data_IF_889193187896
#
_entry.id   IF_889193187896
#
_cell.length_a   1.000
_cell.length_b   1.000
_cell.length_c   1.000
_cell.angle_alpha   90.00
_cell.angle_beta   90.00
_cell.angle_gamma   90.00
#
_symmetry.space_group_name_H-M   'P 1'
#
loop_
_entity.id
_entity.type
_entity.pdbx_description
1 polymer ?
#
# COMPACT_ATOMS: atom_id res chain seq x y z
N UNK A 1 -4.26 -5.92 19.23
CA UNK A 1 -3.60 -5.55 18.21
C UNK A 1 -3.03 -4.20 19.04
N UNK A 2 -3.46 -3.34 20.15
CA UNK A 2 -3.63 -2.10 20.78
C UNK A 2 -2.33 -2.94 22.10
N UNK A 3 -2.51 -3.83 22.67
CA UNK A 3 -1.81 -4.46 23.88
C UNK A 3 -0.18 -4.80 23.44
N UNK A 4 0.26 -5.33 22.04
CA UNK A 4 1.40 -5.54 21.00
C UNK A 4 1.93 -4.59 21.00
N UNK A 5 1.23 -3.81 20.31
CA UNK A 5 1.46 -1.74 19.65
C UNK A 5 1.57 -1.47 20.96
N UNK A 6 1.96 -1.47 22.07
CA UNK A 6 2.08 -0.85 23.52
C UNK A 6 1.26 0.27 24.07
N UNK A 7 -0.27 0.00 23.14
CA UNK A 7 -1.22 1.24 23.14
C UNK A 7 -0.40 2.64 22.77
N UNK A 8 0.84 2.95 21.61
CA UNK A 8 0.89 3.81 20.86
C UNK A 8 0.39 4.09 19.63
N UNK A 9 -0.74 3.13 18.97
CA UNK A 9 -1.53 2.94 17.86
C UNK A 9 -2.57 3.96 17.94
N UNK A 10 -2.94 4.53 16.77
CA UNK A 10 -3.81 5.08 16.83
C UNK A 10 -5.06 3.92 16.65
N UNK A 11 -6.28 4.20 18.01
CA UNK A 11 -7.35 3.43 17.84
C UNK A 11 -8.32 3.23 17.04
N UNK A 12 -8.83 4.49 16.23
CA UNK A 12 -9.65 4.43 14.90
C UNK A 12 -9.07 4.15 13.73
N UNK A 13 -7.63 3.57 13.48
CA UNK A 13 -7.33 3.31 12.45
C UNK A 13 -6.83 1.92 12.73
N UNK A 14 -6.65 1.25 14.03
CA UNK A 14 -6.76 -0.12 14.13
C UNK A 14 -8.42 -0.47 14.09
N UNK A 15 -8.81 -0.10 14.61
CA UNK A 15 -10.68 -0.26 14.29
C UNK A 15 -11.14 -0.55 12.81
N UNK A 16 -10.81 0.40 11.93
CA UNK A 16 -10.81 0.33 11.02
C UNK A 16 -10.29 -0.46 9.82
N UNK A 17 -8.92 -0.91 10.30
CA UNK A 17 -7.85 -2.03 9.16
C UNK A 17 -9.01 -3.20 9.97
N UNK A 18 -9.62 -3.74 11.54
CA UNK A 18 -9.88 -4.59 11.82
C UNK A 18 -10.86 -5.27 11.04
N UNK A 19 -11.96 -3.96 10.96
CA UNK A 19 -13.55 -3.93 10.89
C UNK A 19 -13.39 -4.34 9.46
N UNK A 20 -12.53 -3.91 8.41
CA UNK A 20 -12.13 -4.16 6.87
C UNK A 20 -11.32 -5.35 6.25
N UNK A 21 -10.49 -5.66 7.50
CA UNK A 21 -9.30 -6.50 6.38
C UNK A 21 -9.48 -8.17 6.17
N UNK A 22 -11.04 -8.31 7.08
CA UNK A 22 -11.84 -10.33 6.74
C UNK A 22 -12.22 -9.58 5.12
N UNK A 23 -13.10 -8.69 5.07
CA UNK A 23 -14.71 -8.22 4.32
C UNK A 23 -13.03 -8.70 2.66
N UNK A 24 -12.04 -7.71 3.06
CA UNK A 24 -11.67 -7.32 1.89
C UNK A 24 -10.66 -8.51 1.16
N UNK A 25 -10.31 -9.55 2.26
CA UNK A 25 -9.73 -10.82 2.39
C UNK A 25 -10.48 -11.47 1.28
N UNK A 26 -11.91 -11.67 2.01
CA UNK A 26 -12.79 -12.11 1.51
C UNK A 26 -12.83 -12.17 -0.03
N UNK A 27 -12.91 -10.37 -0.53
CA UNK A 27 -13.09 -9.89 -1.77
C UNK A 27 -11.67 -10.24 -3.13
N UNK A 28 -11.19 -10.55 -2.38
CA UNK A 28 -9.56 -11.17 -2.87
C UNK A 28 -9.71 -12.42 -3.10
N UNK A 29 -9.96 -13.52 -2.54
CA UNK A 29 -10.47 -14.70 -2.61
C UNK A 29 -11.16 -15.08 -3.78
N UNK A 30 -12.83 -14.40 -3.54
CA UNK A 30 -13.45 -14.24 -4.61
C UNK A 30 -13.19 -13.78 -6.03
N UNK A 31 -12.29 -12.88 -6.02
CA UNK A 31 -12.44 -12.09 -7.10
C UNK A 31 -11.04 -13.07 -8.06
N UNK A 32 -10.05 -13.29 -7.25
CA UNK A 32 -8.86 -14.02 -7.93
C UNK A 32 -8.63 -15.48 -7.82
N UNK A 33 -9.47 -16.00 -7.33
CA UNK A 33 -9.34 -17.54 -7.07
C UNK A 33 -8.03 -18.21 -6.39
N UNK A 34 -7.27 -17.28 -5.84
CA UNK A 34 -6.29 -17.84 -5.60
C UNK A 34 -6.36 -18.07 -3.76
N UNK A 35 -5.66 -19.21 -3.73
CA UNK A 35 -5.85 -19.40 -2.10
C UNK A 35 -4.60 -19.60 -1.45
N UNK A 36 -4.99 -19.32 -0.35
CA UNK A 36 -3.45 -19.16 0.63
C UNK A 36 -2.97 -20.74 0.82
N UNK A 37 -1.56 -20.66 0.44
CA UNK A 37 -0.46 -21.70 0.87
C UNK A 37 -0.46 -22.80 1.94
N UNK A 38 -0.75 -21.77 3.13
CA UNK A 38 -0.99 -22.10 4.52
C UNK A 38 -1.63 -21.01 5.01
N UNK A 39 -2.10 -21.50 6.58
CA UNK A 39 -2.64 -20.70 7.28
C UNK A 39 -1.72 -21.17 9.03
N UNK A 40 -1.44 -20.05 9.39
CA UNK A 40 -0.70 -20.27 10.21
C UNK A 40 -1.05 -19.14 11.96
N UNK A 41 -0.43 -19.85 12.87
CA UNK A 41 -0.31 -19.07 14.16
C UNK A 41 1.28 -18.27 14.20
N UNK A 42 0.80 -17.36 14.70
CA UNK A 42 2.09 -16.03 14.28
C UNK A 42 2.49 -15.62 15.88
N UNK A 43 3.50 -15.14 16.61
CA UNK A 43 3.43 -14.60 18.24
C UNK A 43 2.65 -13.80 18.13
N UNK A 44 1.50 -13.28 19.31
CA UNK A 44 0.99 -12.15 19.16
C UNK A 44 -0.40 -13.19 19.02
N UNK A 45 -1.08 -14.26 18.45
CA UNK A 45 -1.81 -14.60 18.00
C UNK A 45 -2.61 -15.36 18.80
N UNK A 46 -4.07 -15.59 18.65
CA UNK A 46 -4.71 -16.38 19.61
C UNK A 46 -5.21 -17.51 18.80
N UNK A 47 -5.64 -17.68 17.92
CA UNK A 47 -5.84 -18.47 16.85
C UNK A 47 -5.22 -18.17 15.31
N UNK A 48 -4.76 -19.17 14.76
CA UNK A 48 -4.61 -19.11 13.31
C UNK A 48 -5.38 -18.32 12.88
N UNK A 49 -4.72 -17.02 11.73
CA UNK A 49 -5.17 -16.27 11.24
C UNK A 49 -4.09 -15.88 9.93
N UNK A 50 -2.97 -16.17 10.32
CA UNK A 50 -1.59 -15.64 9.13
C UNK A 50 -1.74 -16.68 8.20
N UNK A 51 -2.53 -15.84 6.73
CA UNK A 51 -2.98 -16.12 6.01
C UNK A 51 -1.42 -15.80 4.89
N UNK A 52 -0.50 -17.31 4.39
CA UNK A 52 0.42 -17.56 3.39
C UNK A 52 0.53 -17.05 1.74
N UNK A 53 0.67 -16.71 1.14
CA UNK A 53 0.51 -16.65 -0.31
C UNK A 53 1.88 -15.95 -1.16
N UNK A 54 1.91 -16.89 -2.54
CA UNK A 54 2.69 -16.15 -3.58
C UNK A 54 2.42 -15.12 -4.04
N UNK A 55 3.28 -14.34 -2.83
CA UNK A 55 3.26 -12.61 -3.44
C UNK A 55 3.25 -12.39 -5.31
N UNK A 56 3.69 -12.83 -6.00
CA UNK A 56 3.87 -12.89 -7.00
C UNK A 56 2.11 -12.59 -7.54
N UNK A 57 1.67 -13.87 -7.12
CA UNK A 57 0.23 -13.99 -7.37
C UNK A 57 -0.39 -13.09 -7.29
N UNK A 58 -0.22 -12.68 -5.75
CA UNK A 58 -1.39 -11.81 -5.55
C UNK A 58 -1.02 -10.02 -6.16
N UNK A 59 0.59 -9.85 -6.09
CA UNK A 59 0.66 -8.62 -7.11
C UNK A 59 0.26 -8.35 -8.34
N UNK A 60 0.25 -9.87 -9.42
CA UNK A 60 -0.48 -9.92 -10.99
C UNK A 60 -1.88 -9.93 -10.48
N UNK A 61 -2.69 -10.48 -9.65
CA UNK A 61 -3.89 -10.07 -9.47
C UNK A 61 -4.37 -8.47 -9.74
N UNK A 62 -3.67 -7.93 -8.49
CA UNK A 62 -4.20 -6.74 -8.80
C UNK A 62 -3.30 -5.79 -9.72
N UNK A 63 -2.13 -5.93 -10.11
CA UNK A 63 -1.72 -5.59 -11.36
C UNK A 63 -2.67 -5.81 -12.56
N UNK A 64 -3.29 -6.84 -12.60
CA UNK A 64 -4.21 -6.94 -13.62
C UNK A 64 -5.80 -6.55 -14.01
N UNK A 65 -5.92 -6.48 -12.51
CA UNK A 65 -7.25 -5.74 -11.95
C UNK A 65 -7.40 -4.28 -11.87
N UNK A 66 -6.49 -3.08 -11.75
CA UNK A 66 -6.38 -2.52 -11.61
C UNK A 66 -6.38 -1.89 -13.05
N UNK A 67 -5.33 -2.44 -14.24
CA UNK A 67 -5.67 -2.49 -15.60
C UNK A 67 -6.88 -2.28 -16.20
N UNK A 68 -7.77 -3.54 -15.87
CA UNK A 68 -8.86 -3.76 -16.47
C UNK A 68 -9.70 -2.82 -16.12
N UNK A 69 -9.68 -2.52 -14.79
CA UNK A 69 -10.36 -0.82 -14.27
C UNK A 69 -9.95 0.14 -14.73
N UNK A 70 -9.03 0.41 -15.64
CA UNK A 70 -8.56 1.56 -15.91
C UNK A 70 -7.53 2.62 -15.48
N UNK A 71 -7.34 1.72 -14.41
CA UNK A 71 -5.72 2.30 -13.73
C UNK A 71 -5.23 2.16 -14.76
N UNK A 72 -4.04 3.53 -14.87
CA UNK A 72 -2.37 4.04 -15.49
C UNK A 72 -1.78 3.43 -14.39
N UNK A 73 -0.88 2.12 -14.97
CA UNK A 73 0.36 1.79 -14.35
C UNK A 73 1.85 2.03 -14.90
N UNK A 74 2.83 3.02 -14.63
CA UNK A 74 3.72 3.27 -14.95
C UNK A 74 5.04 2.52 -14.09
N UNK A 75 6.12 2.14 -14.72
CA UNK A 75 7.07 1.36 -14.16
C UNK A 75 8.12 2.19 -14.63
N UNK A 76 9.13 1.97 -13.82
CA UNK A 76 10.67 2.84 -14.21
C UNK A 76 10.21 4.35 -14.14
N UNK A 77 9.63 4.91 -13.03
CA UNK A 77 9.41 6.31 -12.38
C UNK A 77 9.54 6.07 -10.96
N UNK A 78 10.02 7.06 -10.46
CA UNK A 78 10.68 7.92 -9.39
C UNK A 78 9.53 8.26 -9.17
N UNK A 79 8.61 8.52 -8.20
CA UNK A 79 8.38 9.65 -7.12
C UNK A 79 9.17 10.55 -6.44
N UNK A 80 9.35 11.86 -6.40
CA UNK A 80 10.34 12.61 -5.79
C UNK A 80 9.85 13.39 -4.74
N UNK A 81 8.96 14.43 -5.10
CA UNK A 81 8.16 14.97 -4.21
C UNK A 81 6.96 15.48 -4.82
N UNK A 82 6.15 15.69 -3.62
CA UNK A 82 4.58 16.32 -3.58
C UNK A 82 4.52 17.74 -4.20
N UNK A 83 3.33 17.76 -4.88
CA UNK A 83 2.92 18.81 -5.47
C UNK A 83 2.38 19.75 -4.33
N UNK A 84 2.66 20.77 -3.61
CA UNK A 84 1.84 21.63 -2.71
C UNK A 84 1.12 22.61 -3.23
N UNK A 85 -0.14 23.08 -3.10
CA UNK A 85 -0.53 24.16 -3.32
C UNK A 85 -0.39 25.22 -2.23
N UNK A 86 0.31 26.22 -1.89
CA UNK A 86 -0.19 27.25 -1.16
C UNK A 86 -1.24 28.27 -1.01
N UNK A 87 -2.12 28.37 -1.95
CA UNK A 87 -3.40 29.13 -1.81
C UNK A 87 -4.34 27.90 -1.17
N UNK A 88 -3.95 26.85 -1.76
CA UNK A 88 -5.33 26.32 -1.22
C UNK A 88 -5.05 24.99 -0.25
N UNK A 89 -3.97 25.55 0.24
CA UNK A 89 -2.86 24.36 1.27
C UNK A 89 -3.36 22.60 1.06
N UNK A 90 -3.32 22.18 0.16
CA UNK A 90 -3.69 20.45 -0.47
C UNK A 90 -2.50 20.26 -1.62
N UNK A 91 -2.34 19.10 -1.34
CA UNK A 91 -1.72 18.41 -2.01
C UNK A 91 -2.36 18.48 -3.62
N UNK A 92 -1.46 18.91 -4.74
CA UNK A 92 -2.27 18.89 -6.07
C UNK A 92 -1.62 17.75 -7.13
N UNK A 93 -0.50 17.12 -6.61
CA UNK A 93 -0.20 16.25 -7.42
C UNK A 93 1.46 15.37 -7.09
N UNK A 94 2.01 14.93 -7.85
CA UNK A 94 4.08 14.42 -7.88
C UNK A 94 4.33 15.05 -9.01
N UNK A 95 5.53 15.19 -8.31
CA UNK A 95 6.82 15.40 -9.15
C UNK A 95 7.57 14.26 -9.70
N UNK A 96 7.70 13.22 -10.59
CA UNK A 96 8.28 12.22 -11.05
C UNK A 96 9.44 12.81 -11.78
N UNK A 97 10.42 11.25 -11.81
CA UNK A 97 11.47 10.79 -12.37
C UNK A 97 11.61 9.99 -13.47
N UNK A 98 11.62 9.95 -14.27
CA UNK A 98 11.31 8.67 -15.58
C UNK A 98 13.08 8.03 -15.63
N UNK A 99 13.38 6.65 -16.10
CA UNK A 99 14.53 6.01 -16.33
C UNK A 99 15.30 6.83 -17.03
N UNK A 100 14.55 7.44 -18.15
CA UNK A 100 15.68 8.70 -19.02
C UNK A 100 16.15 10.23 -18.48
N UNK A 101 15.86 10.16 -17.13
CA UNK A 101 16.02 11.38 -16.14
C UNK A 101 15.12 12.33 -16.66
N UNK A 102 14.01 11.89 -17.34
CA UNK A 102 13.16 13.34 -17.59
C UNK A 102 12.12 13.39 -16.57
N UNK A 103 11.99 14.87 -15.72
CA UNK A 103 11.18 14.94 -14.98
C UNK A 103 9.60 15.44 -15.30
N UNK A 104 8.54 14.87 -14.69
CA UNK A 104 7.04 15.19 -14.86
C UNK A 104 6.56 15.79 -13.82
N UNK A 105 5.33 16.12 -13.82
CA UNK A 105 4.63 16.54 -13.06
C UNK A 105 2.94 16.09 -13.15
N UNK A 106 3.09 15.15 -12.45
CA UNK A 106 1.34 14.21 -12.61
C UNK A 106 0.37 15.17 -11.75
N UNK A 107 -0.98 15.66 -11.89
CA UNK A 107 -1.92 16.36 -11.03
C UNK A 107 -2.90 15.49 -10.69
N UNK A 108 -3.35 15.49 -9.36
CA UNK A 108 -4.71 14.97 -9.29
C UNK A 108 -5.32 16.27 -8.31
N UNK A 109 -6.88 15.82 -8.91
CA UNK A 109 -7.74 16.45 -8.32
C UNK A 109 -8.78 15.91 -6.86
N UNK A 110 -8.12 14.62 -6.68
CA UNK A 110 -8.89 14.14 -4.99
C UNK A 110 -7.87 13.63 -4.53
N UNK A 111 -6.53 14.29 -4.14
CA UNK A 111 -5.06 13.85 -3.56
C UNK A 111 -4.28 12.95 -3.84
N UNK A 112 -3.30 12.43 -3.19
CA UNK A 112 -2.39 11.42 -3.78
C UNK A 112 -2.21 10.57 -2.72
N UNK A 113 -2.22 9.20 -2.95
CA UNK A 113 -2.40 8.07 -1.72
C UNK A 113 -0.72 7.94 -1.85
N UNK A 114 -0.10 8.13 -0.86
CA UNK A 114 1.65 7.23 -0.68
C UNK A 114 1.00 6.01 -0.39
N UNK A 115 1.82 4.64 -0.58
CA UNK A 115 1.70 3.56 -0.80
C UNK A 115 3.17 2.72 -1.05
N UNK A 116 4.31 3.56 -0.64
CA UNK A 116 5.44 3.24 -0.82
C UNK A 116 6.24 2.23 -0.16
N UNK A 117 5.56 1.69 0.93
CA UNK A 117 6.03 0.42 2.05
C UNK A 117 6.75 1.28 3.08
N UNK A 118 7.73 0.00 4.00
CA UNK A 118 8.67 0.92 4.72
C UNK A 118 10.13 1.77 4.09
N UNK A 119 10.90 2.72 4.88
CA UNK A 119 11.96 2.64 4.48
C UNK A 119 13.35 1.82 4.58
N UNK A 120 13.01 0.59 5.13
CA UNK A 120 13.94 -0.36 5.43
C UNK A 120 14.62 -0.41 3.80
N UNK A 121 14.94 0.01 2.58
CA UNK A 121 15.91 -0.19 1.61
C UNK A 121 16.42 1.21 1.51
N UNK A 122 16.62 2.39 2.47
CA UNK A 122 16.57 3.49 2.54
C UNK A 122 18.06 3.72 3.03
N UNK A 123 19.40 3.50 2.58
CA UNK A 123 20.60 3.44 3.74
C UNK A 123 20.81 5.16 4.36
N UNK A 124 19.80 5.98 3.30
CA UNK A 124 20.09 7.45 4.34
C UNK A 124 19.20 7.67 5.46
N UNK A 125 17.58 7.04 5.38
CA UNK A 125 16.47 6.93 6.03
C UNK A 125 16.97 5.71 7.14
N UNK A 126 17.81 5.01 7.26
CA UNK A 126 18.30 4.41 8.35
C UNK A 126 19.95 4.98 9.31
N UNK A 127 20.23 5.98 8.36
CA UNK A 127 21.73 6.60 9.28
C UNK A 127 21.42 7.80 9.58
N UNK A 128 19.90 7.90 9.95
CA UNK A 128 19.28 8.62 11.22
C UNK A 128 19.49 8.65 12.48
#
# INVERSE_FOLDING_TARGET
MMDIGHHICDPELVKAFVSASGREHDWMLKNSGIKPTTVMINAGMSVPRSHQYKASEVTMFYYNYAKKNGAKILTGVKAEHLLWDNDKQEITGVKVTDKDGNVKNYGSKNGVLLATGGFARSPELLAQ
#
